data_IF_830875270462
#
_entry.id   IF_830875270462
#
_cell.length_a   1.000
_cell.length_b   1.000
_cell.length_c   1.000
_cell.angle_alpha   90.00
_cell.angle_beta   90.00
_cell.angle_gamma   90.00
#
_symmetry.space_group_name_H-M   'P 1'
#
loop_
_entity.id
_entity.type
_entity.pdbx_description
1 polymer ?
#
# COMPACT_ATOMS: atom_id res chain seq x y z
N UNK A 1 -9.67 13.02 20.72
CA UNK A 1 -8.86 11.43 20.47
C UNK A 1 -8.59 11.65 19.33
N UNK A 2 -6.98 10.86 19.63
CA UNK A 2 -5.91 10.95 18.56
C UNK A 2 -6.61 10.56 16.79
N UNK A 3 -6.19 10.29 16.15
CA UNK A 3 -6.35 9.95 14.39
C UNK A 3 -6.33 8.74 14.35
N UNK A 4 -5.27 7.82 14.88
CA UNK A 4 -5.42 6.53 14.95
C UNK A 4 -6.34 5.90 15.67
N UNK A 5 -7.08 6.42 16.51
CA UNK A 5 -8.15 6.09 17.45
C UNK A 5 -9.60 5.89 16.49
N UNK A 6 -9.31 6.61 15.77
CA UNK A 6 -10.34 6.57 14.64
C UNK A 6 -10.30 5.65 13.51
N UNK A 7 -8.86 5.38 13.01
CA UNK A 7 -8.67 4.42 12.13
C UNK A 7 -9.19 2.87 12.78
N UNK A 8 -8.48 2.61 13.94
CA UNK A 8 -8.51 1.54 14.43
C UNK A 8 -10.32 0.69 14.58
N UNK A 9 -10.81 2.38 14.84
CA UNK A 9 -12.45 1.88 15.35
C UNK A 9 -12.81 2.06 14.12
N UNK A 10 -12.70 2.68 12.79
CA UNK A 10 -12.90 2.23 12.02
C UNK A 10 -13.05 1.16 11.08
N UNK A 11 -11.79 0.16 11.34
CA UNK A 11 -11.64 -1.05 10.67
C UNK A 11 -12.31 -2.05 11.56
N UNK A 12 -11.91 -1.87 12.88
CA UNK A 12 -13.03 -2.14 14.03
C UNK A 12 -14.33 -2.63 13.74
N UNK A 13 -15.31 -1.56 12.93
CA UNK A 13 -16.47 -1.61 12.58
C UNK A 13 -16.56 -2.57 10.86
N UNK A 14 -15.75 -2.15 10.08
CA UNK A 14 -15.75 -2.61 8.81
C UNK A 14 -15.43 -4.00 8.93
N UNK A 15 -14.92 -4.78 9.78
CA UNK A 15 -14.73 -6.35 10.36
C UNK A 15 -15.90 -6.55 10.74
N UNK A 16 -16.62 -6.52 11.44
CA UNK A 16 -18.37 -6.48 12.15
C UNK A 16 -18.87 -6.41 11.19
N UNK A 17 -19.31 -5.53 10.54
CA UNK A 17 -19.93 -5.10 9.09
C UNK A 17 -19.81 -6.18 8.11
N UNK A 18 -18.64 -6.38 7.99
CA UNK A 18 -18.02 -7.37 6.85
C UNK A 18 -19.41 -8.40 6.59
N UNK A 19 -19.61 -8.90 5.07
CA UNK A 19 -20.39 -10.26 4.92
C UNK A 19 -19.38 -11.27 4.49
N UNK A 20 -19.22 -11.60 5.88
CA UNK A 20 -18.28 -13.32 5.78
C UNK A 20 -18.37 -14.03 6.81
N UNK A 21 -18.14 -14.94 6.60
CA UNK A 21 -18.84 -15.91 7.94
C UNK A 21 -18.11 -15.53 9.14
N UNK A 22 -18.70 -15.79 10.69
CA UNK A 22 -18.60 -15.60 11.94
C UNK A 22 -16.87 -15.89 11.87
N UNK A 23 -16.81 -17.26 11.76
CA UNK A 23 -15.04 -17.92 11.60
C UNK A 23 -14.03 -17.17 11.48
N UNK A 24 -14.09 -16.58 9.95
CA UNK A 24 -13.54 -15.30 9.35
C UNK A 24 -13.62 -14.14 10.15
N UNK A 25 -14.36 -13.64 10.42
CA UNK A 25 -14.65 -12.23 11.66
C UNK A 25 -13.84 -12.20 12.63
N UNK A 26 -14.09 -13.59 13.52
CA UNK A 26 -13.48 -13.96 14.75
C UNK A 26 -11.69 -13.79 14.51
N UNK A 27 -11.18 -14.39 13.11
CA UNK A 27 -9.56 -14.78 12.86
C UNK A 27 -9.18 -13.38 12.44
N UNK A 28 -10.36 -13.06 11.45
CA UNK A 28 -9.45 -10.81 11.85
C UNK A 28 -9.74 -10.09 12.72
N UNK A 29 -10.52 -10.21 13.51
CA UNK A 29 -10.54 -9.70 14.83
C UNK A 29 -9.61 -9.82 16.14
N UNK A 30 -9.49 -11.11 15.94
CA UNK A 30 -7.98 -11.37 16.52
C UNK A 30 -6.80 -10.79 16.23
N UNK A 31 -6.21 -11.05 15.00
CA UNK A 31 -5.39 -10.48 14.07
C UNK A 31 -5.30 -9.17 14.41
N UNK A 32 -6.32 -8.20 14.08
CA UNK A 32 -6.47 -6.82 14.48
C UNK A 32 -6.03 -6.91 15.86
N UNK A 33 -6.77 -7.18 16.78
CA UNK A 33 -6.47 -6.70 18.23
C UNK A 33 -4.64 -6.95 18.40
N UNK A 34 -4.10 -8.04 18.03
CA UNK A 34 -2.57 -8.03 17.98
C UNK A 34 -2.28 -6.98 17.14
N UNK A 35 -2.46 -6.62 16.10
CA UNK A 35 -2.00 -5.73 15.45
C UNK A 35 -2.18 -4.41 16.07
N UNK A 36 -3.40 -4.20 17.05
CA UNK A 36 -2.85 -2.92 18.03
C UNK A 36 -2.13 -2.78 18.89
N UNK A 37 -1.47 -4.26 19.06
CA UNK A 37 -0.74 -4.25 20.20
C UNK A 37 1.29 -3.97 19.78
N UNK A 38 1.22 -3.86 18.78
CA UNK A 38 2.66 -4.24 18.01
C UNK A 38 2.81 -3.05 17.02
N UNK A 39 3.96 -2.37 16.87
CA UNK A 39 4.07 -1.28 15.41
C UNK A 39 4.51 -1.76 14.58
N UNK A 40 4.09 -1.72 13.59
CA UNK A 40 4.07 -1.98 12.35
C UNK A 40 4.47 -0.86 11.48
N UNK A 41 5.49 -1.62 10.48
CA UNK A 41 6.71 -1.15 9.05
C UNK A 41 5.94 -1.35 8.38
N UNK A 42 5.28 -0.36 7.68
CA UNK A 42 4.25 -1.09 6.30
C UNK A 42 4.72 -0.10 5.14
N UNK A 43 5.93 -0.53 4.01
CA UNK A 43 5.95 0.14 2.79
C UNK A 43 5.21 0.57 1.77
N UNK A 44 4.93 1.65 1.35
CA UNK A 44 3.95 1.77 0.28
C UNK A 44 4.82 2.19 -0.76
N UNK A 45 4.46 1.51 -1.99
CA UNK A 45 5.23 1.55 -3.44
C UNK A 45 4.27 1.47 -4.99
N UNK A 46 5.14 1.70 -5.92
CA UNK A 46 4.32 1.68 -6.94
C UNK A 46 4.53 2.86 -7.51
N UNK A 47 4.12 2.40 -9.04
CA UNK A 47 4.72 3.37 -10.40
C UNK A 47 3.96 5.00 -9.77
N UNK A 48 4.97 6.13 -10.78
CA UNK A 48 4.31 7.22 -10.25
C UNK A 48 2.69 7.92 -10.90
N UNK A 49 2.24 8.18 -10.16
CA UNK A 49 0.88 8.37 -10.11
C UNK A 49 -0.05 7.47 -10.20
N UNK A 50 0.43 6.20 -9.42
CA UNK A 50 -0.53 5.16 -9.15
C UNK A 50 -1.86 5.47 -7.95
N UNK A 51 -1.67 6.96 -7.04
CA UNK A 51 -2.60 7.16 -6.38
C UNK A 51 -1.58 6.74 -4.42
N UNK A 52 -0.34 6.35 -4.53
CA UNK A 52 0.06 6.36 -3.20
C UNK A 52 0.17 7.12 -2.39
N UNK A 53 0.34 8.46 -2.57
CA UNK A 53 -0.17 10.13 -1.30
C UNK A 53 -1.67 9.82 -1.55
N UNK A 54 -2.52 9.75 -1.96
CA UNK A 54 -3.75 9.55 -2.28
C UNK A 54 -4.35 8.50 -1.14
N UNK A 55 -3.29 7.20 -1.16
CA UNK A 55 -4.07 6.10 -0.38
C UNK A 55 -3.09 6.09 1.29
N UNK A 56 -2.31 7.41 1.17
CA UNK A 56 -2.03 7.59 2.37
C UNK A 56 -2.53 8.76 3.68
N UNK A 57 -2.92 9.91 2.23
CA UNK A 57 -3.70 10.78 3.16
C UNK A 57 -4.98 10.07 3.15
N UNK A 58 -6.04 9.05 2.69
CA UNK A 58 -7.30 8.35 2.61
C UNK A 58 -7.05 7.36 3.98
N UNK A 59 -5.82 7.21 4.53
CA UNK A 59 -5.60 5.91 5.71
C UNK A 59 -5.39 6.90 7.13
N UNK A 60 -4.47 8.29 6.76
CA UNK A 60 -4.67 9.27 7.76
C UNK A 60 -6.14 9.94 7.92
N UNK A 61 -6.91 10.18 7.00
CA UNK A 61 -7.82 10.87 7.18
C UNK A 61 -7.49 12.69 7.18
N UNK A 62 -6.19 12.86 7.15
CA UNK A 62 -5.62 14.30 6.57
C UNK A 62 -5.32 14.34 5.83
N UNK A 63 -4.42 15.39 5.00
CA UNK A 63 -3.66 15.68 4.03
C UNK A 63 -1.97 15.70 4.58
N UNK A 64 -1.75 14.40 5.08
CA UNK A 64 0.05 14.71 5.63
C UNK A 64 1.22 14.63 4.31
N UNK A 65 0.56 13.44 3.21
CA UNK A 65 1.24 13.46 2.43
C UNK A 65 1.14 14.72 1.01
N UNK A 66 1.64 15.21 0.23
CA UNK A 66 1.47 15.88 -0.76
C UNK A 66 1.35 15.19 -1.89
N UNK A 67 -0.11 14.95 -2.30
CA UNK A 67 -0.63 14.93 -3.75
C UNK A 67 -0.32 15.74 -4.81
N UNK A 68 0.62 15.16 -5.81
CA UNK A 68 0.95 16.04 -6.37
C UNK A 68 0.57 15.86 -7.95
N UNK A 69 0.03 17.55 -8.13
CA UNK A 69 -0.42 18.31 -9.23
C UNK A 69 -0.06 18.35 -9.75
N UNK A 70 0.18 17.15 -10.89
CA UNK A 70 1.25 17.56 -11.86
C UNK A 70 3.29 16.92 -11.52
N UNK A 71 3.82 16.52 -12.25
CA UNK A 71 5.54 15.54 -12.23
C UNK A 71 6.17 16.90 -11.50
N UNK A 72 6.11 16.16 -10.33
CA UNK A 72 7.10 17.31 -9.00
C UNK A 72 7.86 16.00 -8.60
N UNK A 73 9.12 16.03 -8.71
CA UNK A 73 10.10 15.46 -8.81
C UNK A 73 11.04 15.43 -7.50
N UNK A 74 10.04 15.91 -6.49
CA UNK A 74 10.17 16.18 -5.03
C UNK A 74 10.04 14.78 -3.98
N UNK A 75 9.91 13.73 -4.40
CA UNK A 75 10.15 12.69 -3.46
C UNK A 75 11.38 12.06 -3.98
N UNK A 76 12.20 12.62 -3.82
CA UNK A 76 13.69 11.57 -3.90
C UNK A 76 13.80 10.55 -2.94
N UNK A 77 13.37 10.75 -1.94
CA UNK A 77 13.33 9.83 -0.78
C UNK A 77 12.62 9.40 0.01
N UNK A 78 12.50 7.92 0.84
CA UNK A 78 11.84 7.17 1.42
C UNK A 78 11.13 8.78 2.53
N UNK A 79 9.84 8.66 2.63
CA UNK A 79 9.25 9.23 3.76
C UNK A 79 8.83 8.44 4.40
N UNK A 80 8.90 8.89 5.82
CA UNK A 80 8.60 7.92 7.44
C UNK A 80 6.77 9.06 7.73
N UNK A 81 5.85 8.10 8.18
CA UNK A 81 4.72 8.89 8.65
C UNK A 81 4.33 7.88 10.00
N UNK A 82 4.46 8.83 11.30
CA UNK A 82 4.64 7.85 12.29
C UNK A 82 2.69 7.70 12.32
N UNK A 83 2.07 7.07 12.84
CA UNK A 83 0.98 6.25 13.71
C UNK A 83 1.29 5.96 14.69
N UNK A 84 0.20 5.14 16.02
CA UNK A 84 0.50 4.89 17.43
C UNK A 84 1.30 3.89 16.99
N UNK A 85 0.88 3.20 16.05
CA UNK A 85 1.15 1.68 16.14
C UNK A 85 1.39 1.22 14.38
N UNK A 86 1.31 2.10 13.84
CA UNK A 86 1.79 2.26 12.33
C UNK A 86 2.56 2.71 11.69
N UNK A 87 3.90 2.65 11.27
CA UNK A 87 4.58 2.95 10.35
C UNK A 87 4.74 3.00 9.07
N UNK A 88 4.07 4.12 8.21
CA UNK A 88 3.88 4.22 6.94
C UNK A 88 5.33 4.74 6.48
N UNK A 89 6.34 4.01 5.46
CA UNK A 89 7.38 4.15 4.51
C UNK A 89 6.94 4.51 3.17
N UNK A 90 6.58 5.68 2.80
CA UNK A 90 6.18 6.14 1.39
C UNK A 90 7.29 5.95 0.33
N UNK A 91 7.83 5.38 -0.23
CA UNK A 91 9.14 5.51 -1.30
C UNK A 91 8.57 6.26 -2.63
N UNK A 92 9.49 6.45 -3.05
CA UNK A 92 9.08 7.31 -4.38
C UNK A 92 8.86 7.02 -5.53
N UNK A 93 7.87 6.74 -6.63
CA UNK A 93 7.35 6.09 -7.69
C UNK A 93 8.34 5.74 -8.64
N UNK A 94 8.36 4.98 -9.50
CA UNK A 94 8.88 4.37 -10.91
C UNK A 94 8.30 4.76 -11.84
N UNK A 95 8.95 5.45 -12.93
CA UNK A 95 8.66 5.26 -14.25
C UNK A 95 9.03 7.00 -14.44
N UNK A 96 10.29 7.98 -13.95
CA UNK A 96 10.10 9.39 -13.93
C UNK A 96 11.27 8.88 -14.63
N UNK A 97 11.73 7.66 -15.22
CA UNK A 97 13.11 7.69 -16.36
C UNK A 97 14.35 6.87 -15.61
N UNK A 98 15.46 6.37 -16.38
CA UNK A 98 16.04 5.47 -16.03
C UNK A 98 16.86 6.07 -14.95
N UNK A 99 17.78 7.25 -14.62
CA UNK A 99 18.38 7.40 -13.78
C UNK A 99 18.04 7.73 -12.37
N UNK A 100 16.47 8.42 -12.82
CA UNK A 100 15.67 8.45 -11.17
C UNK A 100 15.68 6.93 -10.81
N UNK A 101 14.61 6.28 -11.58
CA UNK A 101 14.05 5.04 -11.48
C UNK A 101 15.39 4.23 -10.56
N UNK A 102 16.85 4.38 -11.04
CA UNK A 102 17.87 3.26 -10.72
C UNK A 102 17.65 4.05 -9.25
N UNK A 103 17.87 5.17 -8.64
CA UNK A 103 18.21 5.74 -7.54
C UNK A 103 16.82 5.25 -6.57
N UNK A 104 15.46 5.01 -7.28
CA UNK A 104 14.23 4.94 -6.08
C UNK A 104 14.54 3.21 -5.97
N UNK A 105 15.11 2.61 -6.63
CA UNK A 105 14.76 1.44 -6.51
C UNK A 105 15.82 0.96 -5.60
N UNK A 106 17.50 1.40 -5.75
CA UNK A 106 18.07 1.33 -4.90
C UNK A 106 18.11 2.29 -3.30
N UNK A 107 16.87 2.74 -3.00
CA UNK A 107 16.44 3.27 -2.05
C UNK A 107 15.74 2.09 -1.35
N UNK A 108 15.01 1.64 -2.32
CA UNK A 108 14.09 0.73 -1.55
C UNK A 108 14.20 -0.51 -1.24
N UNK A 109 15.67 -0.88 -1.92
CA UNK A 109 16.17 -1.90 -1.51
C UNK A 109 16.69 -1.76 -0.05
N UNK A 110 17.69 -1.29 -0.32
CA UNK A 110 18.40 -0.36 0.93
C UNK A 110 17.51 -0.43 2.45
N UNK A 111 15.70 0.05 2.10
CA UNK A 111 15.04 0.13 2.98
C UNK A 111 14.67 -1.37 3.44
N UNK A 112 14.33 -2.06 2.65
CA UNK A 112 13.88 -3.76 2.86
C UNK A 112 14.78 -4.49 3.02
N UNK A 113 16.12 -4.16 3.18
CA UNK A 113 17.36 -5.03 4.06
C UNK A 113 17.77 -4.35 5.58
N UNK A 114 17.00 -2.95 5.44
CA UNK A 114 17.20 -2.26 6.98
C UNK A 114 16.61 -2.96 7.96
N UNK A 115 18.00 -2.88 9.03
CA UNK A 115 17.51 -4.43 10.37
C UNK A 115 17.15 -3.61 11.29
N UNK A 116 15.78 -3.92 12.36
CA UNK A 116 15.43 -3.19 13.60
C UNK A 116 17.24 -3.50 14.57
N UNK A 117 16.41 -3.00 15.65
CA UNK A 117 17.21 -3.15 16.92
C UNK A 117 17.70 -4.96 17.46
N UNK A 118 16.90 -5.16 17.19
CA UNK A 118 17.16 -7.12 16.89
C UNK A 118 17.37 -8.16 15.87
N UNK A 119 17.76 -7.37 15.28
CA UNK A 119 18.20 -7.42 14.20
C UNK A 119 17.74 -8.61 13.00
N UNK A 120 16.22 -8.15 13.28
CA UNK A 120 15.05 -8.38 12.30
C UNK A 120 15.50 -7.51 11.34
N UNK A 121 14.41 -7.81 9.90
CA UNK A 121 13.67 -6.68 8.68
C UNK A 121 13.21 -5.61 9.48
N UNK A 122 13.18 -4.44 9.14
CA UNK A 122 12.60 -3.36 9.41
C UNK A 122 11.17 -3.54 8.71
N UNK A 123 11.17 -3.59 8.11
CA UNK A 123 9.61 -3.52 6.93
C UNK A 123 9.17 -4.93 7.42
N UNK A 124 7.51 -4.58 8.14
CA UNK A 124 7.16 -5.72 8.13
C UNK A 124 5.76 -6.50 7.01
N UNK A 125 5.71 -5.18 6.22
CA UNK A 125 4.68 -5.27 5.32
C UNK A 125 5.15 -4.27 4.03
N UNK A 126 5.13 -5.32 2.88
CA UNK A 126 4.86 -3.73 1.48
C UNK A 126 3.89 -3.69 0.69
N UNK A 127 2.94 -2.71 0.61
CA UNK A 127 1.89 -2.65 -0.13
C UNK A 127 2.32 -1.74 -1.99
N UNK A 128 1.98 -2.75 -2.51
CA UNK A 128 2.22 -2.04 -3.67
C UNK A 128 1.05 -1.99 -4.42
N UNK A 129 0.60 -0.31 -5.10
CA UNK A 129 -0.14 0.07 -5.21
C UNK A 129 -0.26 0.14 -6.94
N UNK A 130 -1.33 -0.87 -7.45
CA UNK A 130 -1.10 -0.58 -8.99
C UNK A 130 -2.28 0.84 -9.64
N UNK A 131 -2.32 0.89 -10.60
CA UNK A 131 -3.13 1.86 -11.15
C UNK A 131 -4.07 0.83 -12.66
N UNK A 132 -4.94 0.69 -11.82
CA UNK A 132 -6.13 0.03 -12.42
C UNK A 132 -6.33 0.89 -13.75
N UNK A 133 -6.26 1.87 -13.97
CA UNK A 133 -6.27 3.29 -15.51
C UNK A 133 -5.69 2.78 -16.36
N UNK A 134 -4.42 2.10 -16.03
CA UNK A 134 -3.65 1.66 -17.40
C UNK A 134 -3.59 0.63 -17.47
N UNK A 135 -3.07 0.69 -19.07
CA UNK A 135 -3.26 -1.15 -19.24
C UNK A 135 -1.53 -1.07 -19.21
N UNK A 136 -0.31 -0.53 -19.11
CA UNK A 136 1.01 -0.72 -19.40
C UNK A 136 1.09 -0.92 -17.39
N UNK A 137 1.23 -2.32 -17.24
CA UNK A 137 1.87 -3.07 -15.98
C UNK A 137 3.42 -3.11 -16.27
N UNK A 138 4.27 -2.93 -17.15
CA UNK A 138 5.82 -3.21 -17.24
C UNK A 138 6.03 -2.43 -15.95
N UNK A 139 6.27 -1.35 -15.87
CA UNK A 139 6.88 -0.83 -14.50
C UNK A 139 6.74 -1.38 -13.27
N UNK A 140 5.39 -1.93 -12.87
CA UNK A 140 5.12 -2.23 -11.81
C UNK A 140 5.18 -3.93 -11.89
N UNK A 141 5.60 -4.55 -12.90
CA UNK A 141 5.39 -5.68 -12.78
C UNK A 141 7.63 -6.16 -12.24
N UNK A 142 7.99 -4.95 -13.07
CA UNK A 142 9.60 -5.22 -12.88
C UNK A 142 9.87 -4.72 -11.26
N UNK A 143 8.89 -3.88 -10.86
CA UNK A 143 9.55 -3.72 -9.34
C UNK A 143 8.99 -4.85 -8.58
N UNK A 144 7.93 -5.67 -8.92
CA UNK A 144 7.33 -6.38 -8.14
C UNK A 144 8.71 -7.65 -8.00
N UNK A 145 8.80 -8.11 -9.09
CA UNK A 145 9.81 -8.84 -9.33
C UNK A 145 10.99 -9.28 -9.61
N UNK A 146 11.69 -8.13 -9.50
CA UNK A 146 12.85 -7.93 -9.60
C UNK A 146 13.48 -6.86 -8.59
N UNK A 147 12.46 -6.40 -7.76
CA UNK A 147 13.17 -5.24 -6.46
C UNK A 147 12.12 -6.13 -5.35
N UNK A 148 11.29 -6.22 -5.05
CA UNK A 148 10.35 -6.83 -3.64
C UNK A 148 10.79 -7.72 -3.60
N UNK A 149 10.04 -8.79 -4.26
CA UNK A 149 10.38 -9.88 -3.86
C UNK A 149 11.89 -10.65 -3.29
N UNK A 150 12.76 -10.36 -4.30
CA UNK A 150 13.85 -10.78 -4.01
C UNK A 150 14.42 -10.12 -2.61
N UNK A 151 13.77 -9.16 -2.00
CA UNK A 151 14.65 -8.85 -0.95
C UNK A 151 13.21 -8.61 0.16
N UNK A 152 12.40 -8.88 0.00
CA UNK A 152 11.53 -9.71 0.71
C UNK A 152 12.09 -10.51 2.25
N UNK A 153 13.23 -11.29 1.94
CA UNK A 153 13.25 -12.30 2.94
C UNK A 153 12.83 -13.31 2.73
N UNK A 154 12.76 -14.51 4.32
CA UNK A 154 12.08 -15.56 4.48
C UNK A 154 10.41 -14.97 4.61
N UNK A 155 9.75 -15.91 4.42
CA UNK A 155 7.77 -15.68 3.95
C UNK A 155 7.46 -14.78 3.11
N UNK A 156 8.26 -14.23 1.85
CA UNK A 156 7.81 -13.23 1.26
C UNK A 156 6.44 -13.29 0.64
N UNK A 157 5.66 -14.20 0.60
CA UNK A 157 3.89 -14.44 0.13
C UNK A 157 3.55 -13.61 1.19
N UNK A 158 3.47 -13.58 2.73
CA UNK A 158 3.12 -12.83 3.81
C UNK A 158 3.49 -11.92 3.69
N UNK A 159 4.21 -11.46 2.98
CA UNK A 159 5.06 -9.68 3.80
C UNK A 159 4.53 -8.86 2.32
N UNK A 160 3.97 -9.41 1.61
CA UNK A 160 3.24 -8.67 0.05
C UNK A 160 2.03 -8.40 -0.27
N UNK A 161 1.42 -6.95 -0.14
CA UNK A 161 0.22 -6.97 -0.51
C UNK A 161 -0.03 -5.95 -1.61
N UNK A 162 -1.06 -6.52 -2.72
CA UNK A 162 -1.03 -5.48 -3.64
C UNK A 162 -2.58 -5.09 -3.67
N UNK A 163 -2.61 -3.68 -3.98
CA UNK A 163 -4.01 -3.38 -3.91
C UNK A 163 -4.10 -2.37 -5.50
N UNK A 164 -5.23 -2.61 -5.99
CA UNK A 164 -5.74 -2.04 -7.55
C UNK A 164 -6.06 -0.12 -7.53
N UNK A 165 -5.32 0.28 -7.16
CA UNK A 165 -6.31 1.49 -7.32
C UNK A 165 -6.94 2.04 -8.48
N UNK A 166 -7.96 3.26 -8.50
CA UNK A 166 -8.64 3.67 -9.65
C UNK A 166 -9.07 2.18 -10.39
N UNK A 167 -9.76 1.15 -9.62
CA UNK A 167 -10.46 0.16 -10.53
C UNK A 167 -12.04 0.34 -11.26
N UNK A 168 -12.78 1.67 -10.95
CA UNK A 168 -13.59 2.19 -11.52
C UNK A 168 -13.09 2.47 -12.70
N UNK A 169 -12.00 2.92 -13.30
CA UNK A 169 -11.52 3.29 -14.30
C UNK A 169 -10.82 2.42 -15.16
N UNK A 170 -10.60 1.60 -14.58
CA UNK A 170 -10.67 0.43 -15.46
C UNK A 170 -11.29 -0.02 -16.74
N UNK A 171 -10.13 -0.08 -17.76
CA UNK A 171 -11.28 -0.44 -19.21
C UNK A 171 -12.32 0.60 -19.67
N UNK A 172 -11.78 1.51 -18.94
CA UNK A 172 -12.84 3.03 -19.33
C UNK A 172 -14.06 2.75 -18.42
N UNK A 173 -13.72 2.03 -17.67
CA UNK A 173 -15.02 2.46 -16.71
C UNK A 173 -16.36 1.27 -16.97
N UNK A 174 -16.07 0.60 -17.92
CA UNK A 174 -17.51 -0.26 -18.86
C UNK A 174 -17.96 -1.50 -17.48
N UNK A 175 -16.98 -2.16 -16.79
CA UNK A 175 -17.56 -3.18 -16.07
C UNK A 175 -17.47 -2.33 -14.52
N UNK A 176 -17.50 -1.13 -14.53
CA UNK A 176 -17.86 -0.63 -12.99
C UNK A 176 -19.52 -0.24 -12.75
N UNK A 177 -20.17 -0.38 -11.66
CA UNK A 177 -21.17 0.32 -11.68
C UNK A 177 -20.92 1.09 -10.18
N UNK A 178 -21.27 2.30 -10.41
CA UNK A 178 -21.11 3.51 -9.65
C UNK A 178 -22.25 3.86 -9.04
N UNK A 179 -23.22 3.10 -9.23
CA UNK A 179 -24.56 3.24 -7.67
C UNK A 179 -24.25 2.07 -6.85
N UNK A 180 -23.48 0.89 -6.97
CA UNK A 180 -23.09 0.61 -6.09
C UNK A 180 -21.86 0.31 -5.33
N UNK A 181 -20.83 0.87 -6.46
CA UNK A 181 -19.56 1.47 -6.38
C UNK A 181 -19.07 0.05 -5.90
N UNK A 182 -19.11 -0.56 -6.77
CA UNK A 182 -18.31 -2.04 -7.28
C UNK A 182 -17.96 -2.94 -8.62
N UNK A 183 -17.18 -3.72 -9.08
CA UNK A 183 -16.94 -4.40 -10.13
C UNK A 183 -18.26 -5.24 -10.81
N UNK A 184 -18.76 -5.11 -12.10
CA UNK A 184 -19.59 -6.27 -12.37
C UNK A 184 -19.14 -7.23 -12.23
N UNK A 185 -19.67 -8.47 -12.59
CA UNK A 185 -19.66 -9.90 -12.00
C UNK A 185 -18.29 -10.28 -13.50
N UNK A 186 -18.77 -9.85 -14.55
CA UNK A 186 -17.67 -10.16 -15.79
C UNK A 186 -16.35 -10.26 -15.41
N UNK A 187 -15.98 -9.32 -14.72
CA UNK A 187 -14.20 -9.30 -14.33
C UNK A 187 -13.97 -9.65 -13.36
N UNK A 188 -14.44 -10.95 -12.93
CA UNK A 188 -13.85 -11.62 -11.99
C UNK A 188 -13.76 -13.06 -12.46
N UNK A 189 -13.62 -13.56 -13.58
CA UNK A 189 -13.20 -14.76 -14.69
C UNK A 189 -11.73 -14.91 -14.76
#
# INVERSE_FOLDING_TARGET
MSDNTKFFNAMEKDIMEADIPDSEKNKLMKNFLQLKEQKINLMITGATGCGKSSTINALFNTEVAKVGVGVDPETMDIRKYELENLVLWDSPGLGDGKEADNRHVKNIINKLLEKDENGNLLIDLVLVILDGSTRDLGTSYELINSVIIPNLGEDKENRILVAINQADVAMKGRYWNYENNKSEKELVK
#
